data_IF_770956685264
#
_entry.id   IF_770956685264
#
_cell.length_a   1.000
_cell.length_b   1.000
_cell.length_c   1.000
_cell.angle_alpha   90.00
_cell.angle_beta   90.00
_cell.angle_gamma   90.00
#
_symmetry.space_group_name_H-M   'P 1'
#
loop_
_entity.id
_entity.type
_entity.pdbx_description
1 polymer ?
#
# COMPACT_ATOMS: atom_id res chain seq x y z
N UNK A 1 46.97 71.51 -7.97
CA UNK A 1 48.31 71.63 -7.60
C UNK A 1 48.97 70.07 -7.29
N UNK A 2 50.17 70.24 -8.51
CA UNK A 2 50.85 68.58 -8.14
C UNK A 2 50.76 67.42 -8.09
N UNK A 3 51.31 66.89 -8.70
CA UNK A 3 52.33 66.43 -9.63
C UNK A 3 53.15 65.02 -9.15
N UNK A 4 53.19 64.48 -10.35
CA UNK A 4 54.52 64.09 -10.67
C UNK A 4 54.95 62.47 -10.60
N UNK A 5 54.37 61.50 -11.60
CA UNK A 5 55.95 60.98 -11.93
C UNK A 5 56.51 59.63 -10.57
N UNK A 6 56.81 58.90 -12.00
CA UNK A 6 57.83 58.64 -12.97
C UNK A 6 57.42 57.17 -12.96
N UNK A 7 57.61 56.39 -13.79
CA UNK A 7 58.80 55.64 -14.48
C UNK A 7 59.24 54.51 -13.71
N UNK A 8 59.07 53.41 -14.39
CA UNK A 8 60.05 52.78 -14.99
C UNK A 8 60.04 51.05 -14.80
N UNK A 9 59.21 50.14 -15.68
CA UNK A 9 59.90 49.49 -15.98
C UNK A 9 61.36 49.42 -16.99
N UNK A 10 62.18 47.94 -16.61
CA UNK A 10 61.96 46.53 -17.14
C UNK A 10 62.45 45.68 -16.29
N UNK A 11 61.54 44.80 -16.29
CA UNK A 11 62.34 43.33 -15.51
C UNK A 11 61.21 42.42 -16.41
N UNK A 12 62.09 41.37 -17.31
CA UNK A 12 61.69 40.62 -17.98
C UNK A 12 61.84 39.38 -17.02
N UNK A 13 60.51 38.71 -17.15
CA UNK A 13 60.20 37.46 -16.42
C UNK A 13 61.02 36.17 -17.32
N UNK A 14 61.53 35.33 -17.09
CA UNK A 14 61.34 34.09 -17.79
C UNK A 14 60.42 33.30 -17.81
N UNK A 15 59.74 32.96 -18.99
CA UNK A 15 58.78 32.01 -19.13
C UNK A 15 58.62 31.13 -17.93
N UNK A 16 58.14 31.24 -16.53
CA UNK A 16 57.82 30.33 -15.80
C UNK A 16 56.78 28.68 -16.30
N UNK A 17 56.83 27.84 -16.94
CA UNK A 17 56.31 26.55 -17.67
C UNK A 17 55.00 26.66 -16.50
N UNK A 18 54.02 26.25 -17.01
CA UNK A 18 52.67 26.11 -16.60
C UNK A 18 53.15 24.30 -15.75
N UNK A 19 53.35 24.80 -14.85
CA UNK A 19 52.99 23.18 -13.60
C UNK A 19 51.99 22.79 -13.69
N UNK A 20 52.18 21.68 -14.33
CA UNK A 20 50.75 20.39 -14.24
C UNK A 20 50.85 20.09 -12.85
N UNK A 21 49.94 21.18 -12.23
CA UNK A 21 49.45 20.34 -11.37
C UNK A 21 48.39 19.00 -11.24
N UNK A 22 48.90 18.56 -10.58
CA UNK A 22 48.26 17.41 -10.45
C UNK A 22 47.09 17.71 -9.66
N UNK A 23 46.08 17.76 -10.58
CA UNK A 23 44.48 17.53 -9.99
C UNK A 23 44.69 16.14 -9.61
N UNK A 24 43.92 15.98 -8.15
CA UNK A 24 43.61 14.70 -7.51
C UNK A 24 43.00 14.71 -8.21
N UNK A 25 42.32 13.14 -8.45
CA UNK A 25 40.87 12.66 -8.87
C UNK A 25 40.43 13.08 -8.15
N UNK A 26 38.81 14.11 -8.49
CA UNK A 26 37.75 14.09 -7.42
C UNK A 26 37.50 12.67 -7.34
N UNK A 27 36.57 12.53 -5.72
CA UNK A 27 36.67 11.95 -4.93
C UNK A 27 35.12 11.55 -6.11
N UNK A 28 35.21 9.99 -6.50
CA UNK A 28 34.32 9.72 -7.57
C UNK A 28 32.59 10.09 -6.53
N UNK A 29 31.39 10.76 -7.23
CA UNK A 29 30.69 10.96 -6.29
C UNK A 29 29.77 9.32 -6.67
N UNK A 30 29.45 8.83 -5.50
CA UNK A 30 28.97 7.30 -5.88
C UNK A 30 28.03 7.64 -6.82
N UNK A 31 28.06 7.09 -8.14
CA UNK A 31 26.93 6.54 -9.39
C UNK A 31 26.00 5.95 -8.31
N UNK A 32 24.47 6.32 -8.46
CA UNK A 32 23.91 5.44 -7.77
C UNK A 32 23.93 4.28 -8.82
N UNK A 33 24.30 3.10 -8.08
CA UNK A 33 24.08 1.88 -8.58
C UNK A 33 22.60 1.53 -9.24
N UNK A 34 22.55 1.52 -10.04
CA UNK A 34 21.28 1.00 -10.49
C UNK A 34 21.25 0.06 -9.63
N UNK A 35 20.19 0.08 -8.93
CA UNK A 35 19.63 -1.27 -7.98
C UNK A 35 19.12 -1.72 -9.00
N UNK A 36 19.46 -3.36 -8.83
CA UNK A 36 18.82 -4.16 -10.18
C UNK A 36 17.53 -4.54 -9.78
N UNK A 37 16.71 -4.62 -10.97
CA UNK A 37 15.05 -4.48 -10.35
C UNK A 37 14.91 -5.64 -9.58
N UNK A 38 14.34 -5.08 -8.84
CA UNK A 38 13.89 -6.35 -7.72
C UNK A 38 12.36 -6.29 -8.41
N UNK A 39 12.04 -7.45 -8.73
CA UNK A 39 11.21 -7.59 -9.30
C UNK A 39 10.04 -7.14 -8.70
N UNK A 40 9.30 -5.45 -9.47
CA UNK A 40 8.89 -4.65 -8.72
C UNK A 40 7.15 -5.52 -8.98
N UNK A 41 7.17 -5.93 -8.05
CA UNK A 41 5.48 -6.17 -7.76
C UNK A 41 4.41 -5.53 -8.86
N UNK A 42 4.13 -5.76 -9.83
CA UNK A 42 3.57 -4.88 -10.95
C UNK A 42 2.41 -4.17 -9.94
N UNK A 43 2.48 -2.52 -9.41
CA UNK A 43 1.63 -2.25 -8.79
C UNK A 43 1.10 -1.22 -9.71
N UNK A 44 0.16 -1.36 -9.78
CA UNK A 44 -1.19 -0.73 -10.86
C UNK A 44 -1.81 0.56 -9.88
N UNK A 45 -1.67 2.19 -10.39
CA UNK A 45 -1.60 3.47 -9.77
C UNK A 45 -2.59 4.08 -10.22
N UNK A 46 -3.45 4.60 -9.45
CA UNK A 46 -5.12 5.51 -10.05
C UNK A 46 -4.51 6.77 -9.65
N UNK A 47 -4.37 7.58 -9.85
CA UNK A 47 -3.79 8.90 -9.70
C UNK A 47 -5.43 10.16 -8.99
N UNK A 48 -4.76 11.19 -8.27
CA UNK A 48 -6.03 11.63 -7.95
C UNK A 48 -7.02 12.48 -8.52
N UNK A 49 -6.13 12.63 -9.85
CA UNK A 49 -7.31 13.18 -10.91
C UNK A 49 -8.11 12.51 -11.80
N UNK A 50 -7.69 11.35 -11.98
CA UNK A 50 -8.16 10.02 -12.13
C UNK A 50 -9.89 9.77 -11.90
N UNK A 51 -11.16 10.06 -12.78
CA UNK A 51 -12.26 9.11 -12.12
C UNK A 51 -12.50 7.81 -13.50
N UNK A 52 -12.74 6.68 -12.27
CA UNK A 52 -13.53 5.09 -13.47
C UNK A 52 -14.72 5.22 -13.05
N UNK A 53 -15.41 4.96 -13.63
CA UNK A 53 -16.89 4.60 -13.39
C UNK A 53 -16.95 3.41 -14.52
N UNK A 54 -16.87 1.79 -13.74
CA UNK A 54 -17.46 0.31 -14.42
C UNK A 54 -16.99 -0.68 -13.34
N UNK A 55 -16.03 -1.46 -13.76
CA UNK A 55 -15.39 -2.83 -13.90
C UNK A 55 -14.42 -2.83 -13.67
N UNK A 56 -13.22 -3.01 -12.27
CA UNK A 56 -11.84 -2.91 -12.66
C UNK A 56 -12.03 -4.06 -12.36
N UNK A 57 -10.94 -5.21 -12.60
CA UNK A 57 -10.63 -6.39 -12.27
C UNK A 57 -8.97 -6.51 -12.29
N UNK A 58 -8.28 -6.44 -11.08
CA UNK A 58 -6.96 -6.25 -10.67
C UNK A 58 -6.13 -7.53 -9.96
N UNK A 59 -4.89 -8.01 -10.71
CA UNK A 59 -4.78 -9.56 -10.30
C UNK A 59 -3.21 -9.11 -9.42
N UNK A 60 -3.20 -7.70 -9.75
CA UNK A 60 -2.00 -7.32 -9.22
C UNK A 60 -2.21 -6.33 -7.83
N UNK A 61 -1.14 -5.70 -7.49
CA UNK A 61 -1.55 -4.76 -5.80
C UNK A 61 -1.70 -3.55 -6.86
N UNK A 62 -2.89 -3.18 -6.42
CA UNK A 62 -3.81 -1.63 -6.94
C UNK A 62 -3.69 -0.46 -5.84
N UNK A 63 -3.16 0.30 -6.11
CA UNK A 63 -3.06 1.77 -5.52
C UNK A 63 -4.36 2.70 -5.99
N UNK A 64 -5.06 3.55 -5.18
CA UNK A 64 -6.05 4.07 -5.47
C UNK A 64 -6.33 5.14 -4.87
N UNK A 65 -5.71 6.45 -5.64
CA UNK A 65 -5.74 8.03 -5.05
C UNK A 65 -7.24 8.85 -6.10
N UNK A 66 -7.46 8.15 -6.46
CA UNK A 66 -8.87 8.93 -7.22
C UNK A 66 -9.93 8.85 -7.18
N UNK A 67 -11.04 9.20 -7.90
CA UNK A 67 -12.46 8.74 -8.04
C UNK A 67 -12.78 7.65 -8.58
N UNK A 68 -13.20 6.39 -8.07
CA UNK A 68 -13.82 5.00 -8.25
C UNK A 68 -15.38 5.38 -7.90
N UNK A 69 -16.44 4.46 -9.05
CA UNK A 69 -17.16 4.26 -8.69
C UNK A 69 -18.00 2.69 -9.95
N UNK A 70 -18.49 1.95 -9.19
CA UNK A 70 -18.81 0.45 -9.73
C UNK A 70 -18.81 -0.71 -9.11
N UNK A 71 -18.09 -1.81 -9.59
CA UNK A 71 -17.24 -2.62 -8.76
C UNK A 71 -15.64 -2.96 -8.91
N UNK A 72 -15.11 -2.88 -8.39
CA UNK A 72 -13.47 -3.27 -7.94
C UNK A 72 -13.34 -4.65 -7.30
N UNK A 73 -12.86 -5.55 -8.31
CA UNK A 73 -12.17 -6.82 -8.36
C UNK A 73 -10.65 -6.98 -7.83
N UNK A 74 -10.33 -6.96 -6.80
CA UNK A 74 -8.64 -7.82 -6.94
C UNK A 74 -8.02 -8.66 -5.89
N UNK A 75 -7.05 -9.37 -7.00
CA UNK A 75 -6.57 -10.78 -5.97
C UNK A 75 -5.58 -10.81 -5.06
N UNK A 76 -5.44 -9.40 -5.38
CA UNK A 76 -4.34 -9.12 -4.22
C UNK A 76 -4.34 -7.96 -3.27
N UNK A 77 -3.45 -7.27 -2.78
CA UNK A 77 -3.31 -5.97 -1.90
C UNK A 77 -4.29 -4.88 -2.44
N UNK A 78 -4.80 -4.40 -2.12
CA UNK A 78 -5.83 -2.85 -2.52
C UNK A 78 -5.37 -1.77 -1.84
N UNK A 79 -4.97 -0.76 -1.72
CA UNK A 79 -4.72 0.12 -1.19
C UNK A 79 -5.44 1.20 -1.43
N UNK A 80 -5.97 1.78 -0.63
CA UNK A 80 -6.54 3.77 -0.63
C UNK A 80 -6.13 4.20 -0.43
N UNK A 81 -5.51 5.15 -1.42
CA UNK A 81 -4.90 6.78 -0.82
C UNK A 81 -5.74 7.40 -0.23
N UNK A 82 -4.99 8.41 0.35
CA UNK A 82 -6.25 9.71 1.63
C UNK A 82 -6.68 10.46 0.62
N UNK A 83 -6.33 10.48 -0.51
CA UNK A 83 -7.50 11.67 -1.85
C UNK A 83 -8.53 10.48 -2.57
N UNK A 84 -8.67 9.28 -2.19
CA UNK A 84 -8.79 8.20 -3.14
C UNK A 84 -10.65 8.08 -2.10
N UNK A 85 -11.69 8.28 -3.05
CA UNK A 85 -12.80 8.23 -3.06
C UNK A 85 -13.25 7.12 -3.59
N UNK A 86 -13.81 5.93 -3.01
CA UNK A 86 -14.32 4.84 -3.81
C UNK A 86 -15.79 4.94 -3.37
N UNK A 87 -16.47 4.12 -4.36
CA UNK A 87 -18.19 4.46 -4.10
C UNK A 87 -18.04 3.31 -4.92
N UNK A 88 -17.82 1.72 -4.75
CA UNK A 88 -17.83 0.49 -5.37
C UNK A 88 -18.32 -0.21 -4.26
N UNK A 89 -18.78 -1.59 -5.15
CA UNK A 89 -18.49 -2.66 -4.62
C UNK A 89 -16.98 -3.77 -4.63
N UNK A 90 -16.56 -3.18 -3.23
CA UNK A 90 -14.64 -4.06 -3.32
C UNK A 90 -15.15 -5.42 -3.27
N UNK A 91 -14.10 -6.50 -3.86
CA UNK A 91 -13.77 -7.25 -3.64
C UNK A 91 -12.25 -7.59 -3.67
N UNK A 92 -11.46 -8.19 -2.27
CA UNK A 92 -10.30 -7.82 -2.62
C UNK A 92 -9.36 -9.07 -1.81
N UNK A 93 -8.26 -9.63 -1.58
CA UNK A 93 -7.71 -10.38 -0.61
C UNK A 93 -7.62 -9.85 0.73
N UNK A 94 -6.93 -8.28 0.91
CA UNK A 94 -6.15 -7.23 1.80
C UNK A 94 -6.21 -6.25 1.01
N UNK A 95 -7.61 -5.23 1.88
CA UNK A 95 -7.16 -3.93 1.82
C UNK A 95 -7.06 -3.44 2.95
N UNK A 96 -6.35 -1.89 2.53
CA UNK A 96 -5.74 -1.13 3.23
C UNK A 96 -6.38 0.32 2.82
N UNK A 97 -6.94 1.49 3.73
CA UNK A 97 -7.70 2.22 3.82
C UNK A 97 -7.06 3.62 4.59
N UNK A 98 -6.57 4.33 3.33
CA UNK A 98 -6.12 6.00 3.96
C UNK A 98 -7.29 7.09 3.77
N UNK A 99 -8.10 6.83 2.79
CA UNK A 99 -9.33 7.66 2.33
C UNK A 99 -10.73 7.29 2.01
N UNK A 100 -11.39 7.55 1.63
CA UNK A 100 -12.58 7.33 2.03
C UNK A 100 -13.81 6.31 0.99
N UNK A 101 -14.12 5.51 1.69
CA UNK A 101 -14.90 4.09 0.89
C UNK A 101 -16.09 4.02 1.17
N UNK A 102 -17.30 3.99 0.42
CA UNK A 102 -18.75 3.86 0.31
C UNK A 102 -18.95 2.48 -0.51
N UNK A 103 -19.77 1.63 0.10
CA UNK A 103 -20.51 0.62 -0.20
C UNK A 103 -20.00 -0.59 0.49
N UNK A 104 -20.27 -1.38 -0.25
CA UNK A 104 -19.93 -3.11 0.25
C UNK A 104 -18.79 -3.60 0.27
N UNK A 105 -17.60 -3.89 1.39
CA UNK A 105 -16.17 -4.20 1.16
C UNK A 105 -16.48 -5.91 1.64
N UNK A 106 -15.92 -7.04 0.39
CA UNK A 106 -15.94 -8.09 0.51
C UNK A 106 -14.12 -8.28 0.52
N UNK A 107 -13.70 -8.52 1.61
CA UNK A 107 -12.57 -9.15 2.40
C UNK A 107 -12.38 -10.55 2.66
N UNK A 108 -11.19 -11.06 2.28
CA UNK A 108 -11.53 -12.80 2.38
C UNK A 108 -10.60 -12.50 3.28
N UNK A 109 -9.38 -11.88 3.66
CA UNK A 109 -8.42 -11.74 4.60
C UNK A 109 -8.22 -10.88 5.62
N UNK A 110 -7.66 -9.76 5.63
CA UNK A 110 -7.85 -8.84 6.69
C UNK A 110 -8.10 -7.15 5.95
N UNK A 111 -8.65 -6.20 6.81
CA UNK A 111 -9.42 -5.07 6.31
C UNK A 111 -8.10 -4.31 7.63
N UNK A 112 -7.72 -3.12 7.29
CA UNK A 112 -7.06 -2.24 7.47
C UNK A 112 -7.17 -0.75 7.08
N UNK A 113 -7.83 -0.12 8.21
CA UNK A 113 -8.26 1.38 8.07
C UNK A 113 -7.48 2.50 9.10
N UNK A 114 -6.55 3.22 8.08
CA UNK A 114 -5.61 4.27 8.52
C UNK A 114 -6.47 4.89 8.75
N UNK A 115 -5.15 5.93 9.43
CA UNK A 115 -5.64 7.22 10.15
C UNK A 115 -6.12 8.33 8.79
N UNK A 116 -7.21 8.59 9.05
CA UNK A 116 -8.31 9.41 8.28
C UNK A 116 -8.90 8.67 7.22
N UNK A 117 -9.03 7.55 7.69
CA UNK A 117 -9.82 6.60 6.61
C UNK A 117 -11.03 6.70 6.84
N UNK A 118 -11.62 6.77 6.03
CA UNK A 118 -13.51 7.12 6.21
C UNK A 118 -14.32 5.74 5.30
N UNK A 119 -15.06 4.90 6.38
CA UNK A 119 -15.52 3.51 5.39
C UNK A 119 -17.14 3.91 6.07
N UNK A 120 -17.91 4.09 4.71
CA UNK A 120 -19.42 3.65 4.89
C UNK A 120 -20.30 2.48 4.19
N UNK A 121 -20.57 2.06 4.89
CA UNK A 121 -21.58 0.61 4.66
C UNK A 121 -21.10 -0.58 5.02
N UNK A 122 -21.16 -1.64 3.96
CA UNK A 122 -20.68 -3.23 5.10
C UNK A 122 -19.76 -3.37 4.45
N UNK A 123 -19.17 -4.28 5.48
CA UNK A 123 -17.17 -4.91 5.49
C UNK A 123 -17.92 -5.91 6.02
N UNK A 124 -17.33 -7.35 4.91
CA UNK A 124 -16.79 -8.79 5.22
C UNK A 124 -15.92 -9.17 5.12
N UNK A 125 -15.45 -9.27 6.21
CA UNK A 125 -13.72 -9.58 6.14
C UNK A 125 -13.22 -11.26 7.44
N UNK A 126 -12.49 -11.42 6.91
CA UNK A 126 -11.58 -12.76 8.15
C UNK A 126 -11.14 -12.29 9.54
N UNK A 127 -10.84 -10.48 9.37
CA UNK A 127 -9.83 -9.89 10.00
C UNK A 127 -10.34 -8.30 10.06
N UNK A 128 -10.18 -7.64 10.98
CA UNK A 128 -10.67 -6.23 10.70
C UNK A 128 -9.28 -5.58 11.80
N UNK A 129 -8.65 -4.17 10.94
CA UNK A 129 -7.49 -3.67 12.11
C UNK A 129 -8.29 -1.88 11.61
N UNK A 130 -8.29 -1.28 12.80
CA UNK A 130 -8.96 -0.08 13.14
C UNK A 130 -7.71 0.84 13.77
N UNK A 131 -7.50 1.94 12.92
CA UNK A 131 -6.45 2.72 13.60
C UNK A 131 -7.00 3.90 14.17
N UNK A 132 -6.27 4.62 15.30
CA UNK A 132 -6.76 6.00 15.64
C UNK A 132 -7.04 7.09 14.65
N UNK A 133 -7.90 7.41 14.63
CA UNK A 133 -8.29 8.30 14.03
C UNK A 133 -9.38 8.08 12.29
N UNK A 134 -9.55 6.83 12.65
CA UNK A 134 -10.02 6.33 11.43
C UNK A 134 -11.83 6.76 11.90
N UNK A 135 -12.46 6.74 10.74
CA UNK A 135 -14.33 6.56 11.12
C UNK A 135 -14.63 5.38 10.41
N UNK A 136 -15.43 4.78 10.95
CA UNK A 136 -16.28 3.87 10.67
C UNK A 136 -17.63 4.00 10.76
N UNK A 137 -18.63 3.73 9.99
CA UNK A 137 -19.95 3.91 10.05
C UNK A 137 -20.54 2.85 8.78
N UNK A 138 -21.48 2.23 9.76
CA UNK A 138 -22.18 0.35 8.68
C UNK A 138 -21.38 -0.61 9.73
N UNK A 139 -22.32 -2.05 8.78
CA UNK A 139 -22.40 -3.03 9.63
C UNK A 139 -20.92 -3.79 9.12
N UNK A 140 -19.91 -4.22 10.05
CA UNK A 140 -18.96 -5.34 10.14
C UNK A 140 -19.55 -7.12 10.02
N UNK A 141 -19.42 -7.54 9.25
CA UNK A 141 -19.57 -8.93 9.46
C UNK A 141 -18.23 -9.81 9.43
N UNK A 142 -17.64 -10.71 10.55
CA UNK A 142 -16.48 -11.10 10.53
C UNK A 142 -16.70 -12.27 10.27
N UNK A 143 -16.29 -12.93 8.55
CA UNK A 143 -16.48 -14.53 8.63
C UNK A 143 -15.13 -14.96 8.85
N UNK A 144 -15.17 -15.57 9.70
CA UNK A 144 -13.64 -16.67 9.69
C UNK A 144 -13.98 -17.49 8.77
N UNK A 145 -12.49 -17.38 7.66
CA UNK A 145 -12.48 -18.51 6.99
C UNK A 145 -12.40 -19.90 7.60
N UNK A 146 -13.32 -20.87 7.56
CA UNK A 146 -12.95 -22.06 8.24
C UNK A 146 -12.09 -22.93 7.54
N UNK A 147 -10.64 -22.70 7.85
CA UNK A 147 -9.81 -23.47 7.63
C UNK A 147 -10.87 -24.86 7.94
N UNK A 148 -10.85 -25.34 6.66
CA UNK A 148 -11.69 -27.25 6.46
C UNK A 148 -11.22 -27.96 8.01
N UNK A 149 -11.46 -27.67 9.34
CA UNK A 149 -11.47 -28.96 10.02
C UNK A 149 -12.45 -30.00 9.65
N UNK A 150 -12.37 -30.70 8.95
CA UNK A 150 -12.95 -32.09 8.77
C UNK A 150 -13.43 -32.63 10.22
N UNK A 151 -14.22 -31.97 11.23
CA UNK A 151 -14.45 -32.52 12.15
C UNK A 151 -15.66 -33.64 11.66
N UNK A 152 -14.83 -34.61 11.08
CA UNK A 152 -16.09 -35.68 11.16
C UNK A 152 -17.33 -35.79 11.96
N UNK A 153 -18.40 -35.85 11.77
CA UNK A 153 -19.60 -35.93 12.70
C UNK A 153 -19.08 -37.34 13.56
N UNK A 154 -18.82 -37.07 14.66
CA UNK A 154 -19.33 -37.92 15.89
C UNK A 154 -20.57 -37.73 16.00
N UNK A 155 -21.42 -39.26 15.54
CA UNK A 155 -22.59 -39.82 15.33
C UNK A 155 -22.58 -39.93 16.75
N UNK A 156 -22.98 -39.31 17.62
CA UNK A 156 -22.84 -39.69 19.42
C UNK A 156 -24.61 -40.61 19.00
N UNK A 157 -24.11 -41.49 18.96
CA UNK A 157 -25.40 -42.88 18.64
C UNK A 157 -25.69 -42.51 20.64
N UNK A 158 -26.85 -42.09 21.24
CA UNK A 158 -26.88 -42.36 21.81
C UNK A 158 -27.73 -43.82 22.65
N UNK A 159 -26.54 -44.05 23.30
CA UNK A 159 -27.38 -45.54 23.22
C UNK A 159 -28.20 -45.41 24.71
N UNK A 160 -29.82 -45.35 24.59
CA UNK A 160 -31.15 -45.60 25.39
C UNK A 160 -30.79 -47.08 26.25
N UNK A 161 -30.39 -47.08 27.11
CA UNK A 161 -30.42 -48.03 27.89
C UNK A 161 -31.68 -48.15 28.33
N UNK A 162 -32.37 -49.21 27.78
CA UNK A 162 -33.74 -49.61 28.27
C UNK A 162 -33.98 -50.49 29.94
N UNK A 163 -34.25 -49.71 30.63
CA UNK A 163 -34.11 -50.76 31.92
C UNK A 163 -35.65 -51.68 31.77
N UNK A 164 -34.89 -52.55 31.64
CA UNK A 164 -36.41 -54.18 31.91
C UNK A 164 -36.75 -53.84 33.48
N UNK A 165 -37.97 -53.65 33.72
CA UNK A 165 -38.77 -53.59 34.91
C UNK A 165 -39.42 -55.62 34.59
N UNK A 166 -38.32 -56.42 35.47
CA UNK A 166 -39.18 -57.57 35.67
C UNK A 166 -40.05 -57.39 36.75
N UNK A 167 -41.15 -57.89 36.59
CA UNK A 167 -42.09 -58.57 37.60
C UNK A 167 -42.92 -59.63 37.73
N UNK A 168 -42.13 -60.71 38.54
CA UNK A 168 -42.91 -61.65 39.03
C UNK A 168 -43.51 -61.19 40.31
#
# INVERSE_FOLDING_TARGET
MWNKRTDEAPGAQPPTQPNRGYTPPAPARPQPTATAPTVAKATAAIGPSMSIKGEIRAQEELFVDGDVEGILESHSLLTVGPNGKVKANIKAREVIVFGSVRGNVDVVEKVAIRDHGSVIGDIRTAGISIDDGAYFKGSIDIIRPQAQTTTKPVKTEAAVAAAGVGQA
#
